data_IF_931130154546
#
_entry.id   IF_931130154546
#
_cell.length_a   1.000
_cell.length_b   1.000
_cell.length_c   1.000
_cell.angle_alpha   90.00
_cell.angle_beta   90.00
_cell.angle_gamma   90.00
#
_symmetry.space_group_name_H-M   'P 1'
#
loop_
_entity.id
_entity.type
_entity.pdbx_description
1 polymer ?
#
# COMPACT_ATOMS: atom_id res chain seq x y z
N UNK A 1 4.03 26.98 -13.39
CA UNK A 1 4.04 26.84 -13.60
C UNK A 1 4.47 26.96 -12.96
N UNK A 2 4.62 26.19 -13.00
CA UNK A 2 4.55 25.52 -12.59
C UNK A 2 4.45 25.20 -12.44
N UNK A 3 4.23 25.16 -12.80
CA UNK A 3 4.68 25.46 -12.45
C UNK A 3 4.60 24.71 -12.19
N UNK A 4 4.21 24.74 -12.56
CA UNK A 4 4.76 24.18 -11.92
C UNK A 4 5.00 23.63 -11.60
N UNK A 5 4.74 24.02 -11.83
CA UNK A 5 4.32 23.53 -11.32
C UNK A 5 5.24 23.17 -11.43
N UNK A 6 4.63 22.32 -11.46
CA UNK A 6 4.93 22.43 -11.46
C UNK A 6 5.14 22.12 -10.89
N UNK A 7 4.85 21.60 -11.83
CA UNK A 7 4.42 21.34 -10.86
C UNK A 7 4.26 21.33 -10.88
N UNK A 8 3.80 20.88 -11.38
CA UNK A 8 3.96 20.95 -11.19
C UNK A 8 3.00 20.95 -10.75
N UNK A 9 3.19 20.50 -10.91
CA UNK A 9 2.30 20.42 -10.23
C UNK A 9 2.37 20.06 -10.62
N UNK A 10 2.13 20.15 -10.82
CA UNK A 10 1.37 19.81 -10.62
C UNK A 10 0.84 19.71 -10.51
N UNK A 11 0.34 19.51 -10.63
CA UNK A 11 0.08 19.12 -10.25
C UNK A 11 -0.62 18.71 -9.97
N UNK A 12 -1.23 18.63 -10.67
CA UNK A 12 -2.12 18.30 -10.34
C UNK A 12 -2.25 18.32 -9.89
N UNK A 13 -2.82 17.53 -10.01
CA UNK A 13 -3.47 17.18 -10.05
C UNK A 13 -4.00 16.78 -9.06
N UNK A 14 -4.09 16.33 -9.24
CA UNK A 14 -4.82 16.14 -9.22
C UNK A 14 -4.90 15.29 -8.83
N UNK A 15 -6.02 14.98 -9.14
CA UNK A 15 -5.70 14.44 -9.40
C UNK A 15 -6.32 13.74 -8.75
N UNK A 16 -6.37 12.93 -9.29
CA UNK A 16 -6.89 12.23 -9.27
C UNK A 16 -7.00 12.36 -8.62
N UNK A 17 -6.67 11.64 -8.15
CA UNK A 17 -7.30 11.15 -7.69
C UNK A 17 -7.27 11.26 -7.61
N UNK A 18 -7.34 11.25 -7.23
CA UNK A 18 -6.94 11.02 -6.82
C UNK A 18 -6.51 10.65 -6.53
N UNK A 19 -6.91 10.26 -6.60
CA UNK A 19 -6.31 9.79 -6.42
C UNK A 19 -5.03 9.25 -7.20
N UNK A 20 -4.76 8.97 -7.37
CA UNK A 20 -4.14 7.94 -7.76
C UNK A 20 -2.77 8.97 -7.60
N UNK A 21 -2.93 9.64 -7.24
CA UNK A 21 -1.14 9.80 -7.42
C UNK A 21 -0.50 9.59 -5.92
N UNK A 22 -1.40 9.39 -5.47
CA UNK A 22 -0.72 9.10 -3.81
C UNK A 22 -0.47 7.96 -3.95
N UNK A 23 0.69 7.57 -2.93
CA UNK A 23 1.97 6.77 -3.37
C UNK A 23 1.10 5.75 -3.37
N UNK A 24 -0.14 5.77 -3.53
CA UNK A 24 -0.80 4.55 -3.98
C UNK A 24 -1.67 4.15 -2.82
N UNK A 25 -2.41 3.66 -2.88
CA UNK A 25 -3.04 3.09 -2.38
C UNK A 25 -2.64 1.13 -2.30
N UNK A 26 -1.87 1.30 -3.12
CA UNK A 26 -1.55 0.03 -3.77
C UNK A 26 0.32 -0.02 -3.53
N UNK A 27 0.38 -1.50 -3.44
CA UNK A 27 1.57 -1.99 -3.49
C UNK A 27 1.74 -3.33 -4.14
N UNK A 28 2.84 -3.25 -5.07
CA UNK A 28 2.92 -4.36 -5.86
C UNK A 28 4.03 -5.20 -5.59
N UNK A 29 3.71 -6.18 -4.81
CA UNK A 29 4.89 -6.62 -4.26
C UNK A 29 5.47 -8.49 -5.18
N UNK A 30 4.32 -8.91 -5.86
CA UNK A 30 4.33 -9.80 -6.68
C UNK A 30 5.76 -10.49 -7.07
N UNK A 31 5.54 -11.38 -6.94
CA UNK A 31 7.69 -12.11 -7.71
C UNK A 31 8.88 -11.55 -7.15
N UNK A 32 8.68 -10.97 -5.77
CA UNK A 32 9.54 -10.76 -4.87
C UNK A 32 9.85 -11.41 -4.18
N UNK A 33 11.13 -11.63 -3.34
CA UNK A 33 11.42 -12.29 -2.42
C UNK A 33 11.21 -11.93 -0.65
N UNK A 34 10.91 -13.04 0.11
CA UNK A 34 9.94 -12.53 1.22
C UNK A 34 10.99 -11.47 1.94
N UNK A 35 11.70 -11.47 2.19
CA UNK A 35 12.68 -10.29 2.79
C UNK A 35 12.81 -8.92 2.16
N UNK A 36 12.86 -9.09 0.85
CA UNK A 36 12.97 -7.84 0.19
C UNK A 36 11.37 -7.09 0.25
N UNK A 37 10.54 -8.17 -0.02
CA UNK A 37 9.06 -7.66 -0.08
C UNK A 37 8.57 -7.17 1.37
N UNK A 38 8.79 -7.69 2.26
CA UNK A 38 8.92 -7.34 3.51
C UNK A 38 9.23 -5.80 3.85
N UNK A 39 10.68 -5.23 3.46
CA UNK A 39 11.10 -4.13 3.60
C UNK A 39 10.89 -3.05 3.21
N UNK A 40 10.58 -3.68 1.52
CA UNK A 40 9.44 -2.62 1.06
C UNK A 40 8.12 -2.28 0.76
N UNK A 41 7.35 -3.04 1.82
CA UNK A 41 6.51 -3.38 2.30
C UNK A 41 6.43 -2.19 3.53
N UNK A 42 7.02 -2.31 4.45
CA UNK A 42 7.65 -1.57 5.61
C UNK A 42 7.68 0.38 5.02
N UNK A 43 8.43 0.21 4.34
CA UNK A 43 8.43 1.67 3.59
C UNK A 43 7.30 2.41 2.79
N UNK A 44 7.12 1.56 2.60
CA UNK A 44 5.76 2.04 1.68
C UNK A 44 4.52 2.04 3.04
N UNK A 45 4.15 1.66 4.12
CA UNK A 45 3.08 1.18 4.80
C UNK A 45 3.78 3.31 5.50
N UNK A 46 4.90 3.31 6.27
CA UNK A 46 5.13 4.45 6.58
C UNK A 46 4.74 5.91 5.73
N UNK A 47 4.94 5.66 4.26
CA UNK A 47 4.86 6.74 3.38
C UNK A 47 3.53 6.69 3.73
N UNK A 48 2.76 5.62 3.37
CA UNK A 48 1.20 5.82 3.32
C UNK A 48 0.21 6.65 4.56
N UNK A 49 1.36 6.08 5.82
CA UNK A 49 0.52 6.75 7.18
C UNK A 49 1.17 8.29 6.80
N UNK A 50 2.17 8.78 6.78
CA UNK A 50 2.54 9.78 6.52
C UNK A 50 1.50 10.80 5.87
N UNK A 51 1.25 9.88 4.94
CA UNK A 51 0.36 10.67 4.13
C UNK A 51 -0.88 10.95 4.56
N UNK A 52 -1.36 9.85 5.47
CA UNK A 52 -2.60 10.12 6.29
C UNK A 52 -3.72 9.04 5.61
N UNK A 53 -3.28 7.80 4.53
CA UNK A 53 -4.26 7.16 3.88
C UNK A 53 -4.47 6.03 4.70
N UNK A 54 -6.04 6.05 5.05
CA UNK A 54 -6.58 4.75 5.87
C UNK A 54 -5.92 3.10 6.08
N UNK A 55 -6.20 2.96 4.67
CA UNK A 55 -5.46 1.76 4.02
C UNK A 55 -4.70 1.44 3.16
N UNK A 56 -3.99 0.11 3.04
CA UNK A 56 -3.01 0.01 1.67
C UNK A 56 -3.51 -1.07 1.56
N UNK A 57 -3.45 -1.26 0.33
CA UNK A 57 -3.44 -2.62 -1.00
C UNK A 57 -2.19 -3.59 -1.13
N UNK A 58 -1.98 -4.18 -0.29
CA UNK A 58 -1.19 -4.92 -0.79
C UNK A 58 -1.02 -6.27 -2.00
N UNK A 59 -0.79 -6.03 -3.29
CA UNK A 59 -0.63 -6.99 -4.08
C UNK A 59 0.37 -8.23 -4.19
N UNK A 60 0.37 -9.07 -3.46
CA UNK A 60 1.37 -10.30 -3.25
C UNK A 60 0.93 -11.39 -4.31
N UNK A 61 0.21 -11.26 -5.05
CA UNK A 61 0.04 -12.59 -5.64
C UNK A 61 -0.64 -13.35 -5.71
N UNK A 62 -1.31 -14.82 -6.38
CA UNK A 62 -1.46 -16.36 -5.95
C UNK A 62 -0.79 -16.93 -5.36
N UNK A 63 0.27 -17.32 -6.23
CA UNK A 63 0.99 -17.95 -5.95
C UNK A 63 0.88 -18.93 -5.39
N UNK A 64 2.02 -19.80 -4.21
CA UNK A 64 2.15 -20.83 -3.60
C UNK A 64 1.28 -19.59 -2.42
N UNK A 65 1.04 -18.84 -2.21
CA UNK A 65 0.47 -18.44 -0.96
C UNK A 65 1.87 -17.77 0.10
N UNK A 66 2.79 -17.92 -0.24
CA UNK A 66 3.88 -17.58 0.61
C UNK A 66 4.02 -16.41 0.99
N UNK A 67 3.98 -15.30 0.19
CA UNK A 67 3.78 -14.03 0.36
C UNK A 67 2.55 -13.65 1.53
N UNK A 68 2.05 -14.44 0.99
CA UNK A 68 0.31 -13.78 1.51
C UNK A 68 0.74 -14.06 2.97
N UNK A 69 0.69 -15.10 3.44
CA UNK A 69 1.03 -16.14 5.01
C UNK A 69 1.94 -14.96 5.64
N UNK A 70 2.92 -14.62 5.24
CA UNK A 70 4.20 -13.94 5.77
C UNK A 70 3.75 -12.59 5.75
N UNK A 71 2.96 -11.85 5.10
CA UNK A 71 2.77 -10.92 4.85
C UNK A 71 1.36 -10.57 6.37
N UNK A 72 0.35 -11.46 6.30
CA UNK A 72 -0.79 -11.95 7.45
C UNK A 72 0.16 -11.88 8.22
N UNK A 73 1.22 -12.90 9.03
CA UNK A 73 1.42 -12.94 9.73
C UNK A 73 2.31 -12.33 10.68
N UNK A 74 2.63 -11.72 9.37
CA UNK A 74 3.54 -10.18 10.16
C UNK A 74 3.11 -8.52 10.13
N UNK A 75 2.12 -8.44 9.75
CA UNK A 75 1.02 -7.29 9.39
C UNK A 75 1.03 -6.54 10.94
N UNK A 76 0.69 -7.47 12.17
CA UNK A 76 -0.38 -6.95 13.01
C UNK A 76 1.14 -6.18 13.79
N UNK A 77 2.30 -6.94 13.50
CA UNK A 77 3.39 -6.23 14.70
C UNK A 77 4.18 -5.19 13.16
N UNK A 78 3.68 -4.94 12.16
CA UNK A 78 4.18 -3.50 12.10
C UNK A 78 3.67 -2.40 12.13
N UNK A 79 4.62 -1.26 12.39
CA UNK A 79 4.28 -0.43 13.22
C UNK A 79 3.28 0.68 11.98
N UNK A 80 2.30 1.39 12.72
CA UNK A 80 1.26 1.98 11.85
C UNK A 80 0.62 0.81 11.15
N UNK A 81 0.74 -0.21 11.64
CA UNK A 81 -1.14 -1.22 11.01
C UNK A 81 -1.64 -1.51 12.26
N UNK A 82 -3.34 -1.36 12.14
CA UNK A 82 -3.83 -1.84 13.27
C UNK A 82 -4.58 -3.51 13.06
N UNK A 83 -4.07 -3.78 11.42
CA UNK A 83 -4.63 -5.16 11.41
C UNK A 83 -4.95 -5.32 9.73
N UNK A 84 -5.41 -6.59 9.51
CA UNK A 84 -5.23 -6.55 7.99
C UNK A 84 -7.10 -7.52 7.73
N UNK A 85 -7.65 -7.37 6.14
CA UNK A 85 -8.42 -8.16 6.39
C UNK A 85 -7.99 -8.79 4.81
N UNK A 86 -8.88 -9.72 4.15
CA UNK A 86 -8.75 -10.28 2.82
C UNK A 86 -9.57 -9.34 2.01
N UNK A 87 -9.06 -9.28 0.50
CA UNK A 87 -9.39 -8.48 0.15
C UNK A 87 -11.01 -8.97 -0.85
N UNK A 88 -11.88 -7.98 -1.05
CA UNK A 88 -12.84 -8.39 -1.76
C UNK A 88 -12.62 -9.01 -3.09
N UNK A 89 -13.66 -9.74 -3.96
CA UNK A 89 -13.29 -9.80 -5.10
C UNK A 89 -12.82 -8.73 -6.47
N UNK A 90 -13.58 -8.10 -6.32
CA UNK A 90 -13.67 -6.36 -7.01
C UNK A 90 -12.14 -5.41 -6.33
N UNK A 91 -11.09 -5.82 -5.58
CA UNK A 91 -10.37 -5.60 -4.93
C UNK A 91 -8.90 -6.22 -5.39
N UNK A 92 -9.14 -7.52 -5.97
CA UNK A 92 -7.93 -8.19 -6.36
C UNK A 92 -8.30 -9.43 -5.90
N UNK A 93 -9.70 -9.79 -4.84
CA UNK A 93 -9.58 -11.44 -4.43
C UNK A 93 -8.09 -12.03 -3.51
N UNK A 94 -7.80 -13.07 -3.84
CA UNK A 94 -6.77 -14.02 -3.02
C UNK A 94 -5.59 -13.21 -3.54
N UNK A 95 -5.60 -12.41 -4.55
CA UNK A 95 -4.16 -12.10 -4.87
C UNK A 95 -3.52 -10.69 -3.73
N UNK A 96 -4.60 -10.64 -3.21
CA UNK A 96 -4.49 -9.10 -2.34
C UNK A 96 -4.60 -9.17 -0.87
N UNK A 97 -4.01 -8.56 -0.07
CA UNK A 97 -4.39 -8.56 1.19
C UNK A 97 -4.74 -6.46 1.42
N UNK A 98 -5.83 -6.05 2.86
CA UNK A 98 -6.00 -5.04 2.56
C UNK A 98 -5.16 -4.64 4.18
N UNK A 99 -4.30 -3.60 4.52
CA UNK A 99 -3.59 -3.20 5.51
C UNK A 99 -4.46 -2.18 6.18
N UNK A 100 -5.20 -2.33 7.49
CA UNK A 100 -5.53 -1.32 7.79
C UNK A 100 -4.34 -0.32 8.43
N UNK A 101 -4.69 0.96 8.70
CA UNK A 101 -3.24 2.02 9.02
C UNK A 101 -4.07 2.84 9.89
N UNK A 102 -3.53 2.93 10.89
CA UNK A 102 -3.82 3.78 12.35
C UNK A 102 -3.63 5.28 11.78
N UNK A 103 -4.58 5.86 12.46
CA UNK A 103 -4.77 7.74 11.91
C UNK A 103 -3.21 8.24 12.58
N UNK A 104 -2.99 9.04 11.55
CA UNK A 104 -1.58 10.00 11.95
C UNK A 104 -2.11 10.68 12.63
N UNK A 105 -3.65 11.71 12.93
CA UNK A 105 -3.87 12.74 13.76
C UNK A 105 -4.01 12.34 15.04
#
# INVERSE_FOLDING_TARGET
KKGVVRREVQDMPVKRSVMRESPGLDVDLRGERVEEALERLERHIESAYLAGLPMLRVIHGKGTGRLREVIRQQARQMAHVSGWEPALDAEGGEGVTILRLISSN
#
